data_IF_754616560016
#
_entry.id   IF_754616560016
#
_cell.length_a   1.000
_cell.length_b   1.000
_cell.length_c   1.000
_cell.angle_alpha   90.00
_cell.angle_beta   90.00
_cell.angle_gamma   90.00
#
_symmetry.space_group_name_H-M   'P 1'
#
loop_
_entity.id
_entity.type
_entity.pdbx_description
1 polymer ?
#
# COMPACT_ATOMS: atom_id res chain seq x y z
N UNK A 1 -42.28 7.21 -11.86
CA UNK A 1 -41.53 6.71 -12.57
C UNK A 1 -39.81 7.21 -13.15
N UNK A 2 -40.69 8.31 -13.93
CA UNK A 2 -39.13 8.76 -14.16
C UNK A 2 -38.27 9.35 -13.45
N UNK A 3 -38.93 10.34 -12.22
CA UNK A 3 -37.99 10.62 -11.26
C UNK A 3 -37.39 9.77 -10.30
N UNK A 4 -37.93 8.16 -10.11
CA UNK A 4 -36.69 7.59 -9.49
C UNK A 4 -35.88 6.85 -10.30
N UNK A 5 -36.19 7.05 -11.71
CA UNK A 5 -34.92 6.65 -12.68
C UNK A 5 -34.09 7.53 -12.66
N UNK A 6 -34.17 8.90 -12.38
CA UNK A 6 -33.37 9.85 -12.08
C UNK A 6 -32.58 9.84 -11.03
N UNK A 7 -33.39 9.32 -9.75
CA UNK A 7 -32.73 9.73 -8.47
C UNK A 7 -32.01 8.28 -8.10
N UNK A 8 -32.15 7.19 -8.84
CA UNK A 8 -31.27 6.20 -8.90
C UNK A 8 -30.11 6.37 -10.07
N UNK A 9 -30.15 7.16 -11.22
CA UNK A 9 -29.37 7.56 -11.86
C UNK A 9 -27.73 8.12 -11.18
N UNK A 10 -28.02 9.17 -10.40
CA UNK A 10 -27.60 10.48 -9.38
C UNK A 10 -26.96 9.61 -8.40
N UNK A 11 -27.50 8.49 -7.80
CA UNK A 11 -26.94 8.27 -6.76
C UNK A 11 -25.65 6.87 -7.02
N UNK A 12 -26.21 5.78 -8.44
CA UNK A 12 -25.55 5.25 -8.82
C UNK A 12 -24.19 6.04 -9.59
N UNK A 13 -23.82 7.15 -10.23
CA UNK A 13 -22.93 8.12 -10.14
C UNK A 13 -21.98 8.52 -9.44
N UNK A 14 -22.76 8.55 -8.00
CA UNK A 14 -22.09 9.40 -6.63
C UNK A 14 -21.19 7.90 -6.45
N UNK A 15 -21.57 6.62 -6.29
CA UNK A 15 -21.29 5.48 -5.89
C UNK A 15 -20.08 5.56 -6.78
N UNK A 16 -19.59 5.74 -7.68
CA UNK A 16 -18.07 5.84 -8.85
C UNK A 16 -17.10 6.49 -7.84
N UNK A 17 -17.69 7.60 -7.04
CA UNK A 17 -16.58 8.56 -6.78
C UNK A 17 -15.68 7.83 -5.35
N UNK A 18 -16.35 7.20 -5.22
CA UNK A 18 -15.99 6.37 -3.84
C UNK A 18 -14.73 5.33 -3.81
N UNK A 19 -14.32 5.85 -4.52
CA UNK A 19 -12.53 5.13 -4.31
C UNK A 19 -12.07 4.58 -2.78
N UNK A 20 -12.02 3.43 -2.44
CA UNK A 20 -11.22 2.98 -1.10
C UNK A 20 -10.33 3.63 -1.25
N UNK A 21 -10.67 4.13 -0.29
CA UNK A 21 -8.66 5.88 0.06
C UNK A 21 -7.97 4.19 1.12
N UNK A 22 -7.50 3.48 0.12
CA UNK A 22 -5.95 3.03 0.67
C UNK A 22 -5.10 3.33 0.55
N UNK A 23 -4.71 4.39 1.56
CA UNK A 23 -3.54 5.24 0.95
C UNK A 23 -2.36 4.92 1.97
N UNK A 24 -1.23 4.29 1.52
CA UNK A 24 -0.36 3.32 2.42
C UNK A 24 0.34 4.90 2.97
N UNK A 25 0.91 4.69 4.59
CA UNK A 25 1.56 5.34 5.14
C UNK A 25 3.10 5.70 4.88
N UNK A 26 3.40 6.26 3.97
CA UNK A 26 4.90 6.64 2.92
C UNK A 26 5.73 7.60 4.14
N UNK A 27 5.34 7.93 5.48
CA UNK A 27 5.80 8.73 5.81
C UNK A 27 6.56 7.88 7.27
N UNK A 28 5.13 6.62 7.61
CA UNK A 28 6.42 5.79 8.82
C UNK A 28 7.35 5.12 9.19
N UNK A 29 8.56 5.38 9.96
CA UNK A 29 10.17 5.03 9.99
C UNK A 29 9.71 4.37 11.69
N UNK A 30 9.85 2.81 11.05
CA UNK A 30 9.79 2.09 12.51
C UNK A 30 11.75 2.22 13.18
N UNK A 31 11.10 1.78 14.67
CA UNK A 31 12.55 1.58 15.66
C UNK A 31 12.51 0.62 16.14
N UNK A 32 13.65 -0.34 15.64
CA UNK A 32 13.87 -1.51 16.32
C UNK A 32 15.45 -1.54 16.56
N UNK A 33 15.59 -1.66 17.73
CA UNK A 33 16.69 -2.11 18.63
C UNK A 33 17.28 -2.96 18.53
N UNK A 34 17.13 -3.93 18.23
CA UNK A 34 17.78 -5.15 17.63
C UNK A 34 16.66 -5.99 16.58
N UNK A 35 17.68 -5.90 15.36
CA UNK A 35 17.36 -6.34 13.89
C UNK A 35 17.42 -8.22 14.30
N UNK A 36 16.73 -8.87 13.34
CA UNK A 36 17.12 -10.12 13.37
C UNK A 36 18.21 -10.64 12.89
N UNK A 37 18.92 -9.97 11.87
CA UNK A 37 19.83 -10.45 11.19
C UNK A 37 21.13 -8.73 11.34
N UNK A 38 22.18 -9.66 11.29
CA UNK A 38 23.08 -8.55 10.60
C UNK A 38 23.61 -8.30 9.46
N UNK A 39 23.89 -7.38 8.77
CA UNK A 39 23.71 -6.48 7.73
C UNK A 39 24.38 -7.53 6.80
N UNK A 40 25.70 -8.11 7.32
CA UNK A 40 26.75 -8.83 6.71
C UNK A 40 26.24 -10.02 5.64
N UNK A 41 25.04 -11.00 6.83
CA UNK A 41 24.36 -11.89 6.30
C UNK A 41 23.34 -12.20 6.48
N UNK A 42 22.60 -11.15 5.64
CA UNK A 42 20.70 -10.65 6.08
C UNK A 42 20.68 -11.11 4.57
N UNK A 43 19.23 -11.81 4.86
CA UNK A 43 18.78 -12.24 3.61
C UNK A 43 17.68 -11.58 2.41
N UNK A 44 18.15 -11.85 1.48
CA UNK A 44 17.55 -10.63 0.54
C UNK A 44 15.68 -10.73 0.29
N UNK A 45 15.09 -9.78 0.54
CA UNK A 45 14.10 -9.94 -0.13
C UNK A 45 13.27 -8.82 -1.37
N UNK A 46 12.90 -9.55 -2.51
CA UNK A 46 12.97 -8.89 -3.82
C UNK A 46 11.37 -8.61 -3.75
N UNK A 47 11.05 -7.30 -3.85
CA UNK A 47 10.06 -7.01 -4.14
C UNK A 47 9.50 -7.06 -5.73
N UNK A 48 8.81 -7.56 -6.75
CA UNK A 48 8.75 -7.32 -7.96
C UNK A 48 7.83 -5.70 -8.44
N UNK A 49 8.10 -5.05 -8.75
CA UNK A 49 7.89 -4.13 -9.38
C UNK A 49 7.10 -3.99 -11.32
N UNK A 50 7.11 -5.30 -11.71
CA UNK A 50 6.66 -5.26 -12.97
C UNK A 50 4.73 -4.91 -13.11
N UNK A 51 4.37 -5.94 -14.21
CA UNK A 51 2.68 -5.55 -14.31
C UNK A 51 2.30 -4.17 -13.94
N UNK A 52 2.77 -2.65 -13.85
CA UNK A 52 2.43 -1.83 -12.78
C UNK A 52 1.84 -2.24 -11.45
N UNK A 53 2.16 -3.38 -10.77
CA UNK A 53 2.05 -3.41 -9.51
C UNK A 53 2.15 -2.46 -9.10
N UNK A 54 0.95 -2.42 -8.26
CA UNK A 54 0.66 -1.45 -7.04
C UNK A 54 1.50 -1.53 -5.99
N UNK A 55 1.93 -2.99 -5.48
CA UNK A 55 2.74 -3.23 -4.12
C UNK A 55 4.26 -3.04 -4.66
N UNK A 56 5.15 -1.68 -5.01
CA UNK A 56 6.30 -1.49 -4.95
C UNK A 56 6.91 -1.21 -3.88
N UNK A 57 8.65 -1.43 -3.72
CA UNK A 57 9.31 -1.16 -2.98
C UNK A 57 9.08 0.56 -1.93
N UNK A 58 8.55 1.16 -3.15
CA UNK A 58 8.22 3.01 -3.09
C UNK A 58 7.16 3.20 -2.70
N UNK A 59 6.00 2.24 -3.05
CA UNK A 59 4.63 2.32 -3.52
C UNK A 59 3.79 1.82 -2.30
N UNK A 60 2.74 0.80 -2.94
CA UNK A 60 2.25 0.32 -1.52
C UNK A 60 2.95 -0.23 -0.33
N UNK A 61 4.14 -0.70 -0.54
CA UNK A 61 4.57 -1.82 0.34
C UNK A 61 5.55 -0.90 0.84
N UNK A 62 5.86 0.38 0.58
CA UNK A 62 7.26 1.02 1.28
C UNK A 62 6.93 1.22 2.84
N UNK A 63 6.08 0.85 3.69
CA UNK A 63 6.16 0.70 5.20
C UNK A 63 6.97 -0.96 5.30
N UNK A 64 6.13 -1.98 4.63
CA UNK A 64 6.60 -3.39 4.86
C UNK A 64 8.22 -2.94 4.54
N UNK A 65 8.55 -2.66 3.28
CA UNK A 65 10.01 -2.64 3.01
C UNK A 65 10.81 -2.15 4.03
N UNK A 66 10.65 -0.60 5.03
CA UNK A 66 11.44 -0.42 5.78
C UNK A 66 11.01 -0.83 7.49
N UNK A 67 10.14 -1.59 7.60
CA UNK A 67 9.94 -2.76 8.60
C UNK A 67 11.25 -3.85 8.44
N UNK A 68 10.83 -3.84 7.45
CA UNK A 68 11.66 -5.23 7.11
C UNK A 68 13.62 -4.92 7.02
N UNK A 69 13.46 -3.70 6.37
CA UNK A 69 15.29 -3.52 6.49
C UNK A 69 15.67 -2.89 7.82
N UNK A 70 14.68 -2.29 8.60
CA UNK A 70 15.05 -1.85 9.90
C UNK A 70 15.29 -2.67 10.74
N UNK A 71 14.67 -4.17 10.43
CA UNK A 71 14.97 -5.25 11.27
C UNK A 71 15.75 -5.99 10.71
N UNK A 72 16.86 -5.91 9.91
CA UNK A 72 18.04 -6.30 9.22
C UNK A 72 18.24 -7.68 7.97
N UNK A 73 16.60 -7.35 7.24
CA UNK A 73 16.38 -7.76 5.76
C UNK A 73 17.27 -6.83 4.99
#
# INVERSE_FOLDING_TARGET
>A
MKKISFLILVFGLYCVTVQSQQRFDTTFTPHIVEPLFDVSVAPVICIDSAHNNLHTLVGGFSPFARLMKANGF
#
